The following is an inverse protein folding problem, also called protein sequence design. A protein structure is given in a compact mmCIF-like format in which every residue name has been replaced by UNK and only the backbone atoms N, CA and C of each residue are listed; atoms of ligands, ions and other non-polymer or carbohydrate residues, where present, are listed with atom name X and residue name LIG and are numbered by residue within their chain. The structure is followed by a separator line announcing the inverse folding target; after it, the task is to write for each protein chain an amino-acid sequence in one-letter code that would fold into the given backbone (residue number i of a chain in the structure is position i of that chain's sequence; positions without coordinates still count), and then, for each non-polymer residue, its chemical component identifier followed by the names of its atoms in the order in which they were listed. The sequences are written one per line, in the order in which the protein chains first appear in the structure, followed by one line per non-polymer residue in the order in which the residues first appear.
data_IF_239385815031
#
_entry.id   IF_239385815031
#
_cell.length_a   1.000
_cell.length_b   1.000
_cell.length_c   1.000
_cell.angle_alpha   90.00
_cell.angle_beta   90.00
_cell.angle_gamma   90.00
#
_symmetry.space_group_name_H-M   'P 1'
#
loop_
_entity.id
_entity.type
_entity.pdbx_description
1 polymer ?
#
# COMPACT_ATOMS: atom_id res chain seq x y z
N UNK A 1 -55.15 -29.38 -11.39
CA UNK A 1 -54.58 -27.71 -10.95
C UNK A 1 -53.54 -27.64 -10.07
N UNK A 2 -52.65 -29.20 -9.75
CA UNK A 2 -51.28 -28.58 -8.58
C UNK A 2 -50.11 -29.08 -9.85
N UNK A 3 -49.76 -29.40 -10.80
CA UNK A 3 -48.95 -29.30 -11.66
C UNK A 3 -48.23 -27.99 -12.24
N UNK A 4 -49.46 -27.24 -12.75
CA UNK A 4 -49.37 -25.92 -13.35
C UNK A 4 -48.49 -24.87 -12.00
N UNK A 5 -48.22 -24.84 -10.87
CA UNK A 5 -48.14 -23.87 -9.91
C UNK A 5 -46.23 -24.23 -9.32
N UNK A 6 -46.03 -25.15 -9.70
CA UNK A 6 -45.08 -26.33 -9.45
C UNK A 6 -44.15 -25.86 -10.70
N UNK A 7 -44.92 -25.80 -12.26
CA UNK A 7 -43.90 -25.27 -13.11
C UNK A 7 -43.56 -23.62 -13.17
N UNK A 8 -44.67 -23.59 -12.89
CA UNK A 8 -44.71 -21.71 -12.50
C UNK A 8 -43.03 -21.01 -11.75
N UNK A 9 -43.63 -21.78 -10.96
CA UNK A 9 -42.06 -21.88 -9.37
C UNK A 9 -40.65 -21.88 -10.16
N UNK A 10 -40.41 -23.44 -11.20
CA UNK A 10 -39.27 -23.37 -11.97
C UNK A 10 -38.93 -22.68 -12.96
N UNK A 11 -40.07 -22.18 -13.69
CA UNK A 11 -39.62 -21.17 -14.25
C UNK A 11 -39.33 -19.73 -13.83
N UNK A 12 -39.73 -19.21 -12.83
CA UNK A 12 -39.52 -17.63 -12.25
C UNK A 12 -37.89 -18.20 -12.02
N UNK A 13 -37.81 -19.37 -11.06
CA UNK A 13 -36.45 -19.53 -10.43
C UNK A 13 -35.28 -19.75 -11.45
N UNK A 14 -35.39 -19.99 -12.98
CA UNK A 14 -35.10 -20.16 -13.55
C UNK A 14 -34.35 -18.83 -14.42
N UNK A 15 -35.71 -17.98 -14.61
CA UNK A 15 -35.46 -16.50 -14.85
C UNK A 15 -34.80 -15.47 -13.81
N UNK A 16 -35.07 -15.78 -13.16
CA UNK A 16 -33.87 -14.97 -11.95
C UNK A 16 -33.34 -15.78 -11.87
N UNK A 17 -32.02 -17.07 -12.31
CA UNK A 17 -30.76 -17.61 -12.32
C UNK A 17 -30.35 -16.87 -13.74
N UNK A 18 -31.58 -16.93 -14.71
CA UNK A 18 -30.57 -16.55 -15.86
C UNK A 18 -30.79 -14.93 -15.60
N UNK A 19 -31.00 -13.90 -15.31
CA UNK A 19 -31.08 -12.69 -14.57
C UNK A 19 -30.36 -12.07 -13.67
N UNK A 20 -29.68 -13.08 -12.72
CA UNK A 20 -28.47 -13.13 -12.06
C UNK A 20 -27.16 -12.62 -12.84
N UNK A 21 -27.48 -13.94 -13.89
CA UNK A 21 -25.48 -13.82 -14.34
C UNK A 21 -25.81 -12.41 -15.85
N UNK A 22 -26.71 -11.94 -16.06
CA UNK A 22 -27.32 -10.88 -16.63
C UNK A 22 -26.17 -9.78 -16.21
N UNK A 23 -26.21 -9.56 -14.91
CA UNK A 23 -25.95 -8.13 -14.29
C UNK A 23 -24.53 -8.34 -13.94
N UNK A 24 -23.54 -9.32 -13.94
CA UNK A 24 -21.89 -9.10 -13.52
C UNK A 24 -21.15 -8.90 -14.93
N UNK A 25 -22.04 -8.28 -16.28
CA UNK A 25 -21.02 -8.12 -17.42
C UNK A 25 -20.54 -6.60 -16.80
N UNK A 26 -20.02 -6.36 -16.26
CA UNK A 26 -18.59 -5.29 -16.84
C UNK A 26 -17.94 -5.57 -17.95
N UNK A 27 -18.27 -5.09 -19.00
CA UNK A 27 -17.89 -5.16 -20.33
C UNK A 27 -16.46 -4.76 -20.13
N UNK A 28 -15.52 -5.31 -19.85
CA UNK A 28 -13.75 -5.61 -19.82
C UNK A 28 -13.58 -5.76 -20.84
N UNK A 29 -13.11 -4.16 -21.12
CA UNK A 29 -12.66 -4.21 -22.64
C UNK A 29 -11.43 -4.66 -23.24
N UNK A 30 -11.14 -4.96 -24.43
CA UNK A 30 -9.58 -5.44 -24.56
C UNK A 30 -9.29 -3.77 -25.29
N UNK A 31 -8.33 -3.65 -24.51
CA UNK A 31 -7.83 -2.71 -24.69
C UNK A 31 -5.98 -2.63 -25.19
N UNK A 32 -5.45 -1.72 -26.17
CA UNK A 32 -4.29 -1.73 -26.82
C UNK A 32 -3.71 -0.09 -26.80
N UNK A 33 -2.91 0.17 -25.58
CA UNK A 33 -2.51 1.26 -25.30
C UNK A 33 -0.70 1.70 -26.53
N UNK A 34 -0.74 2.45 -27.09
CA UNK A 34 0.14 2.44 -27.99
C UNK A 34 1.32 3.88 -28.04
N UNK A 35 2.28 3.79 -28.75
CA UNK A 35 3.17 4.57 -28.78
C UNK A 35 3.44 5.64 -27.29
N UNK A 36 3.46 5.13 -26.49
CA UNK A 36 3.72 5.70 -24.82
C UNK A 36 6.04 5.46 -24.83
N UNK A 37 6.03 5.76 -23.38
CA UNK A 37 7.42 5.55 -22.72
C UNK A 37 6.74 4.63 -21.73
N UNK A 38 7.27 3.13 -21.36
CA UNK A 38 6.66 2.50 -20.02
C UNK A 38 7.87 2.04 -19.28
N UNK A 39 7.44 2.23 -18.15
CA UNK A 39 8.46 2.48 -16.72
C UNK A 39 7.87 1.04 -16.40
N UNK A 40 8.39 0.11 -16.70
CA UNK A 40 7.92 -1.24 -15.83
C UNK A 40 7.67 -1.57 -14.36
N UNK A 41 8.69 -0.61 -13.93
CA UNK A 41 8.89 -0.47 -12.51
C UNK A 41 9.74 -1.76 -11.76
N UNK A 42 10.41 -2.42 -12.83
CA UNK A 42 11.96 -3.49 -12.70
C UNK A 42 12.92 -3.04 -12.80
N UNK A 43 13.02 -1.95 -13.06
CA UNK A 43 14.40 -1.21 -13.64
C UNK A 43 13.85 -0.93 -14.96
N UNK A 44 13.26 -1.53 -15.94
CA UNK A 44 13.61 -1.30 -17.38
C UNK A 44 12.36 -0.43 -18.12
N UNK A 45 12.50 0.32 -19.24
CA UNK A 45 12.24 1.64 -19.74
C UNK A 45 12.08 1.33 -21.18
N UNK A 46 10.85 1.30 -21.84
CA UNK A 46 10.61 0.90 -23.46
C UNK A 46 9.78 1.94 -23.68
N UNK A 47 10.59 2.31 -24.53
CA UNK A 47 10.53 3.75 -25.31
C UNK A 47 9.47 3.40 -27.03
N UNK A 48 8.53 3.78 -27.40
CA UNK A 48 7.21 3.53 -27.89
C UNK A 48 6.61 2.31 -27.73
N UNK A 49 6.38 1.74 -26.71
CA UNK A 49 5.69 0.65 -26.07
C UNK A 49 4.44 0.45 -26.63
N UNK A 50 4.10 -0.71 -27.01
CA UNK A 50 2.51 -1.47 -26.65
C UNK A 50 2.61 -1.72 -25.49
N UNK A 51 1.10 -1.57 -24.82
CA UNK A 51 0.60 -2.70 -23.85
C UNK A 51 -0.72 -3.28 -24.29
N UNK A 52 -1.14 -4.55 -24.25
CA UNK A 52 -2.65 -4.69 -24.47
C UNK A 52 -2.81 -5.40 -23.36
N UNK A 53 -4.08 -5.14 -22.89
CA UNK A 53 -4.89 -5.89 -21.91
C UNK A 53 -6.34 -5.90 -21.99
N UNK A 54 -6.70 -7.33 -21.29
CA UNK A 54 -7.98 -7.77 -21.66
C UNK A 54 -8.66 -8.49 -20.40
N UNK A 55 -9.63 -8.33 -19.76
CA UNK A 55 -10.12 -9.25 -18.40
C UNK A 55 -9.27 -9.06 -17.59
N UNK A 56 -9.06 -7.67 -17.58
CA UNK A 56 -8.08 -7.38 -16.09
C UNK A 56 -7.06 -7.74 -16.11
N UNK A 57 -5.81 -8.30 -17.08
CA UNK A 57 -4.74 -9.06 -17.13
C UNK A 57 -4.13 -8.03 -17.94
N UNK A 58 -2.80 -8.18 -17.84
CA UNK A 58 -1.72 -7.50 -19.18
C UNK A 58 -1.21 -8.67 -20.08
N UNK A 59 -1.97 -8.93 -21.17
CA UNK A 59 -1.40 -9.75 -21.94
C UNK A 59 -0.68 -9.66 -22.53
N UNK A 60 -0.08 -8.35 -23.17
CA UNK A 60 1.38 -8.12 -23.81
C UNK A 60 1.63 -6.79 -23.35
N UNK A 61 3.40 -6.68 -23.38
CA UNK A 61 3.76 -5.57 -23.36
C UNK A 61 5.40 -5.39 -24.15
N UNK A 62 5.85 -4.37 -24.97
CA UNK A 62 6.85 -4.61 -25.88
C UNK A 62 6.93 -3.17 -26.32
N UNK A 63 8.38 -3.23 -27.33
CA UNK A 63 8.09 -1.88 -28.09
C UNK A 63 7.20 -2.23 -28.96
N UNK A 64 7.00 -1.29 -30.15
CA UNK A 64 5.89 -1.61 -31.36
C UNK A 64 6.64 -1.90 -32.34
N UNK A 65 8.40 -0.97 -32.30
CA UNK A 65 9.36 -1.95 -33.65
C UNK A 65 9.44 -3.12 -33.92
N UNK A 66 9.15 -3.17 -35.29
CA UNK A 66 8.97 -5.08 -35.55
C UNK A 66 8.25 -5.85 -35.28
N UNK A 67 6.90 -5.24 -34.51
CA UNK A 67 5.61 -5.96 -33.96
C UNK A 67 4.59 -5.22 -35.43
N UNK A 68 4.29 -6.87 -35.40
CA UNK A 68 2.97 -6.33 -36.24
C UNK A 68 1.65 -6.54 -35.50
N UNK A 69 1.12 -5.38 -35.27
CA UNK A 69 0.08 -5.49 -34.36
C UNK A 69 -1.61 -5.01 -35.18
N UNK A 70 -2.56 -6.34 -35.12
CA UNK A 70 -3.44 -5.88 -35.51
C UNK A 70 -4.32 -4.97 -34.70
N UNK A 71 -4.67 -3.95 -35.01
CA UNK A 71 -5.58 -2.52 -33.98
C UNK A 71 -6.64 -2.85 -33.96
N UNK A 72 -7.58 -4.01 -34.82
CA UNK A 72 -8.70 -4.36 -35.32
C UNK A 72 -9.29 -5.56 -34.25
N UNK A 73 -8.38 -6.09 -33.71
CA UNK A 73 -8.73 -6.93 -33.07
C UNK A 73 -9.13 -6.63 -30.96
N UNK A 74 -8.85 -5.42 -31.53
CA UNK A 74 -9.04 -4.88 -29.94
C UNK A 74 -10.41 -3.56 -30.00
N UNK A 75 -10.90 -4.07 -28.70
CA UNK A 75 -12.47 -3.15 -28.41
C UNK A 75 -11.96 -1.47 -28.71
N UNK A 76 -10.98 -0.87 -28.08
CA UNK A 76 -10.21 -0.11 -27.96
C UNK A 76 -8.86 0.25 -27.90
N UNK A 77 -8.24 1.44 -28.97
CA UNK A 77 -6.95 1.64 -28.98
C UNK A 77 -6.61 3.14 -28.43
N UNK A 78 -6.06 3.20 -27.79
CA UNK A 78 -5.12 4.85 -27.38
C UNK A 78 -4.02 4.38 -27.98
N UNK A 79 -4.26 6.02 -28.72
CA UNK A 79 -2.19 6.47 -28.99
C UNK A 79 -2.21 7.70 -27.75
N UNK A 80 -0.67 6.75 -27.44
CA UNK A 80 -0.64 7.77 -26.03
C UNK A 80 0.57 9.44 -26.51
N UNK A 81 0.65 9.10 -27.77
CA UNK A 81 1.58 10.24 -28.30
C UNK A 81 2.86 10.38 -27.62
N UNK A 82 3.78 9.54 -26.85
CA UNK A 82 4.76 9.79 -26.14
C UNK A 82 4.61 10.52 -24.37
N UNK A 83 3.17 10.00 -24.15
CA UNK A 83 3.26 10.30 -22.78
C UNK A 83 3.93 9.02 -21.98
N UNK A 84 4.08 8.93 -20.41
CA UNK A 84 4.54 8.20 -19.70
C UNK A 84 3.34 7.29 -19.50
N UNK A 85 3.67 5.69 -19.19
CA UNK A 85 3.09 4.65 -18.38
C UNK A 85 3.94 4.24 -17.47
N UNK A 86 3.04 3.84 -16.04
CA UNK A 86 3.67 3.18 -15.07
C UNK A 86 2.79 2.56 -14.79
N UNK A 87 3.52 1.36 -13.38
CA UNK A 87 2.58 0.47 -12.93
C UNK A 87 2.05 1.52 -11.78
N UNK A 88 0.48 0.99 -11.33
CA UNK A 88 -0.30 1.61 -10.03
C UNK A 88 0.87 2.15 -9.22
N UNK A 89 0.98 3.11 -8.34
CA UNK A 89 1.82 3.40 -6.66
C UNK A 89 1.10 2.85 -5.72
N UNK A 90 1.64 2.39 -4.64
CA UNK A 90 1.63 1.13 -3.21
C UNK A 90 1.72 2.27 -2.22
N UNK A 91 0.59 2.89 -1.63
CA UNK A 91 1.23 3.36 -0.34
C UNK A 91 0.53 2.49 0.92
N UNK A 92 2.17 1.74 1.21
CA UNK A 92 2.33 0.94 2.43
C UNK A 92 2.02 1.96 3.99
N UNK A 93 1.41 0.77 4.66
CA UNK A 93 1.36 1.61 6.15
C UNK A 93 0.97 2.97 6.29
N UNK A 94 -1.02 2.79 5.80
CA UNK A 94 -1.30 4.06 5.81
C UNK A 94 -3.08 3.87 6.33
N UNK A 95 -3.21 4.68 7.15
CA UNK A 95 -5.25 4.79 7.01
C UNK A 95 -5.92 5.93 6.68
N UNK A 96 -5.60 5.76 4.80
CA UNK A 96 -6.19 6.12 4.20
C UNK A 96 -7.53 5.11 4.10
N UNK A 97 -8.87 6.29 3.96
CA UNK A 97 -9.91 5.45 4.10
C UNK A 97 -10.65 4.56 5.08
N UNK A 98 -9.67 5.01 6.37
CA UNK A 98 -9.74 4.75 7.72
C UNK A 98 -10.10 5.76 8.91
N UNK A 99 -9.74 7.47 7.88
CA UNK A 99 -10.02 8.75 8.35
C UNK A 99 -10.65 9.15 7.60
N UNK A 100 -11.50 10.66 7.48
CA UNK A 100 -11.77 11.64 7.07
C UNK A 100 -11.75 12.87 7.22
N UNK A 101 -11.89 13.41 8.36
CA UNK A 101 -11.32 14.43 9.28
C UNK A 101 -10.52 14.21 10.46
N UNK A 102 -9.50 15.15 10.61
CA UNK A 102 -8.33 14.48 11.40
C UNK A 102 -8.97 15.17 12.96
N UNK A 103 -9.43 15.93 13.05
CA UNK A 103 -10.16 16.69 14.26
C UNK A 103 -11.41 16.20 14.77
N UNK A 104 -11.80 14.94 13.90
CA UNK A 104 -13.48 14.57 14.08
C UNK A 104 -13.21 13.07 14.67
N UNK A 105 -12.77 12.69 15.83
CA UNK A 105 -12.92 11.14 16.15
C UNK A 105 -13.60 10.11 15.59
N UNK A 106 -15.15 10.47 15.41
CA UNK A 106 -16.17 9.80 14.95
C UNK A 106 -16.19 9.44 13.58
N UNK A 107 -15.12 9.93 12.57
CA UNK A 107 -14.45 9.98 11.47
C UNK A 107 -13.24 9.07 11.09
N UNK A 108 -12.73 8.71 12.39
CA UNK A 108 -11.02 7.85 12.40
C UNK A 108 -11.56 6.36 13.25
N UNK A 109 -11.84 5.39 12.12
CA UNK A 109 -11.68 4.25 12.69
C UNK A 109 -10.64 3.46 12.51
N UNK A 110 -9.36 4.14 12.49
CA UNK A 110 -8.05 3.44 12.71
C UNK A 110 -7.84 2.74 14.08
N UNK A 111 -7.78 3.24 14.78
CA UNK A 111 -8.24 3.69 16.54
C UNK A 111 -9.09 2.21 17.51
N UNK A 112 -8.45 0.89 17.63
CA UNK A 112 -9.33 0.29 18.63
C UNK A 112 -9.24 0.08 20.23
N UNK A 113 -10.09 0.03 20.66
CA UNK A 113 -10.18 0.57 22.36
C UNK A 113 -9.13 -1.04 22.71
N UNK A 114 -7.90 -0.49 23.71
CA UNK A 114 -7.43 -1.32 24.22
C UNK A 114 -5.91 -1.81 23.65
N UNK A 115 -5.03 -2.59 24.92
CA UNK A 115 -3.58 -2.30 23.97
C UNK A 115 -2.70 -3.71 23.24
N UNK A 116 -3.65 -4.95 23.35
CA UNK A 116 -3.23 -5.82 22.05
C UNK A 116 -4.67 -6.04 21.80
N UNK A 117 -4.72 -6.10 20.34
CA UNK A 117 -5.80 -6.29 19.30
C UNK A 117 -5.23 -7.11 18.34
N UNK A 118 -4.55 -7.99 18.19
CA UNK A 118 -4.47 -8.90 17.09
C UNK A 118 -5.12 -9.50 15.74
N UNK A 119 -6.32 -9.28 16.58
CA UNK A 119 -7.55 -10.04 15.96
C UNK A 119 -8.79 -8.58 15.32
N UNK A 120 -8.23 -7.07 15.55
CA UNK A 120 -8.99 -6.32 14.97
C UNK A 120 -8.32 -6.52 13.39
N UNK A 121 -9.55 -6.02 12.57
CA UNK A 121 -9.40 -6.31 11.37
C UNK A 121 -9.70 -4.82 10.34
N UNK A 122 -8.81 -4.10 10.27
CA UNK A 122 -8.89 -2.64 8.95
C UNK A 122 -9.79 -2.86 8.06
N UNK A 123 -9.83 -4.12 7.81
CA UNK A 123 -10.59 -4.24 6.29
C UNK A 123 -12.24 -4.06 6.19
N UNK A 124 -12.75 -3.73 7.46
CA UNK A 124 -13.79 -4.27 7.44
C UNK A 124 -14.10 -2.13 7.84
N UNK A 125 -13.87 -1.55 8.21
CA UNK A 125 -13.49 -0.28 8.47
C UNK A 125 -13.08 0.36 7.01
N UNK A 126 -13.10 0.31 6.49
CA UNK A 126 -12.74 1.00 5.11
C UNK A 126 -13.39 1.52 4.33
N UNK A 127 -13.40 2.18 3.96
CA UNK A 127 -14.79 3.32 3.29
C UNK A 127 -14.42 3.66 2.17
N UNK A 128 -14.70 3.12 1.01
CA UNK A 128 -14.50 3.40 -0.36
C UNK A 128 -15.13 4.66 -0.89
N UNK A 129 -16.05 5.65 -0.08
CA UNK A 129 -16.94 6.73 -0.38
C UNK A 129 -16.14 8.00 0.22
N UNK A 130 -14.98 7.42 0.69
CA UNK A 130 -13.66 8.51 1.27
C UNK A 130 -13.74 9.65 0.15
N UNK A 131 -13.93 10.88 0.81
CA UNK A 131 -13.80 11.99 -0.08
C UNK A 131 -12.30 12.76 -0.18
N UNK A 132 -11.05 11.67 0.36
CA UNK A 132 -9.27 11.88 0.22
C UNK A 132 -9.29 10.62 -0.73
N UNK A 133 -10.05 9.66 -1.04
CA UNK A 133 -9.80 8.82 -1.96
C UNK A 133 -9.39 9.43 -3.42
N UNK A 134 -10.47 10.20 -4.12
CA UNK A 134 -10.27 10.76 -5.25
C UNK A 134 -8.89 11.45 -5.63
N UNK A 135 -8.66 12.46 -4.67
CA UNK A 135 -7.41 13.38 -4.62
C UNK A 135 -6.35 12.37 -4.46
N UNK A 136 -6.24 11.57 -3.69
CA UNK A 136 -5.14 10.81 -4.15
C UNK A 136 -4.71 10.28 -5.20
N UNK A 137 -5.93 9.03 -6.02
CA UNK A 137 -5.92 8.86 -7.25
C UNK A 137 -4.74 10.03 -8.45
N UNK A 138 -5.48 11.00 -8.18
CA UNK A 138 -4.56 12.55 -9.58
C UNK A 138 -3.58 11.70 -9.29
N UNK A 139 -2.43 11.51 -8.58
CA UNK A 139 -1.24 11.44 -8.40
C UNK A 139 -0.87 9.89 -8.49
N UNK A 140 -1.37 9.22 -8.81
CA UNK A 140 -1.49 7.04 -9.62
C UNK A 140 -1.23 6.59 -8.19
N UNK A 141 -1.42 6.95 -6.88
CA UNK A 141 -1.73 6.20 -5.79
C UNK A 141 -2.79 5.35 -6.06
N UNK A 142 -2.76 3.74 -6.47
CA UNK A 142 -4.10 3.34 -7.03
C UNK A 142 -4.16 1.99 -5.72
N UNK A 143 -3.54 1.57 -4.97
CA UNK A 143 -3.53 0.78 -4.04
C UNK A 143 -2.96 1.49 -2.73
N UNK A 144 -3.73 0.65 -1.75
CA UNK A 144 -3.04 1.27 -0.03
C UNK A 144 -2.95 0.23 1.25
N UNK A 145 -2.08 -0.20 1.73
CA UNK A 145 -2.18 -0.92 2.40
C UNK A 145 -2.83 0.07 3.74
N UNK A 146 -3.93 -0.21 4.49
CA UNK A 146 -4.86 0.03 5.46
C UNK A 146 -4.07 -0.54 6.73
N UNK A 147 -3.64 0.46 7.36
CA UNK A 147 -3.45 -0.20 8.74
C UNK A 147 -3.68 0.53 10.28
N UNK A 148 -4.13 -0.23 11.09
CA UNK A 148 -4.96 -0.03 12.20
C UNK A 148 -3.55 0.87 13.35
N UNK A 149 -3.67 1.14 13.69
CA UNK A 149 -2.85 2.28 14.92
C UNK A 149 -2.78 2.11 16.45
N UNK A 150 -3.79 2.22 16.64
CA UNK A 150 -3.74 1.84 18.33
C UNK A 150 -3.57 0.50 19.00
N UNK A 151 -2.58 0.56 20.24
CA UNK A 151 -2.04 -0.03 21.58
C UNK A 151 -0.72 -0.52 20.45
N UNK A 152 -0.32 -1.41 21.47
CA UNK A 152 0.83 -2.08 21.61
C UNK A 152 1.07 -3.19 20.44
N UNK A 153 -0.27 -4.11 20.11
CA UNK A 153 -0.31 -4.54 18.97
C UNK A 153 -2.15 -4.26 18.27
N UNK A 154 -1.94 -3.47 17.40
CA UNK A 154 -2.73 -2.48 16.83
C UNK A 154 -3.79 -3.39 15.92
N UNK A 155 -3.62 -4.77 15.20
CA UNK A 155 -4.35 -5.25 14.31
C UNK A 155 -3.65 -5.93 13.12
N UNK A 156 -4.80 -6.27 12.36
CA UNK A 156 -4.18 -6.71 10.90
C UNK A 156 -4.57 -5.88 9.71
N UNK A 157 -3.69 -5.21 9.36
CA UNK A 157 -3.52 -4.84 7.57
C UNK A 157 -4.39 -5.21 6.73
N UNK A 158 -4.50 -4.37 5.48
CA UNK A 158 -4.65 -5.48 4.26
C UNK A 158 -4.53 -4.25 3.14
N UNK A 159 -4.20 -4.86 2.16
CA UNK A 159 -4.36 -4.84 0.68
C UNK A 159 -5.32 -4.01 -0.23
N UNK A 160 -5.86 -2.54 -0.19
CA UNK A 160 -6.96 -2.40 -1.44
C UNK A 160 -6.95 -1.33 -2.37
N UNK A 161 -7.57 -1.29 -3.52
CA UNK A 161 -7.53 -0.59 -4.53
C UNK A 161 -8.48 0.85 -3.71
N UNK A 162 -7.71 1.88 -4.49
CA UNK A 162 -8.12 3.15 -3.99
C UNK A 162 -10.00 3.66 -5.03
N UNK A 163 -10.01 2.83 -5.28
CA UNK A 163 -11.61 2.87 -6.20
C UNK A 163 -12.26 1.41 -6.35
N UNK A 164 -13.71 1.40 -5.81
CA UNK A 164 -14.63 0.25 -5.27
C UNK A 164 -15.67 0.66 -4.80
N UNK A 165 -16.34 -0.05 -5.06
CA UNK A 165 -18.20 -0.08 -4.86
C UNK A 165 -17.91 -0.25 -3.15
N UNK A 166 -17.37 -1.04 -2.48
CA UNK A 166 -17.32 -1.38 -1.22
C UNK A 166 -16.08 -1.72 -1.06
N UNK A 167 -15.28 -2.12 0.27
CA UNK A 167 -14.59 -3.23 0.21
C UNK A 167 -13.40 -4.06 0.67
N UNK A 168 -15.03 -5.24 -0.32
CA UNK A 168 -15.35 -6.64 -1.14
C UNK A 168 -14.70 -6.33 -2.17
N UNK A 169 -15.23 -5.26 -2.79
CA UNK A 169 -14.74 -5.13 -4.16
C UNK A 169 -13.47 -4.65 -4.44
N UNK A 170 -13.05 -3.69 -3.35
CA UNK A 170 -11.54 -2.73 -3.58
C UNK A 170 -10.47 -3.94 -2.99
N UNK A 171 -10.69 -4.79 -2.03
CA UNK A 171 -9.44 -5.87 -1.59
C UNK A 171 -8.52 -6.22 -2.71
N UNK A 172 -7.82 -5.98 -2.40
CA UNK A 172 -6.67 -7.01 -3.14
C UNK A 172 -5.82 -8.12 -2.51
N UNK A 173 -5.69 -7.90 -0.97
CA UNK A 173 -5.39 -8.79 -0.09
C UNK A 173 -5.72 -8.71 1.45
N UNK A 174 -6.72 -9.36 1.60
CA UNK A 174 -7.08 -9.17 2.95
C UNK A 174 -6.22 -9.56 4.58
N UNK A 175 -6.33 -9.09 5.58
CA UNK A 175 -5.20 -9.25 6.95
C UNK A 175 -4.05 -9.97 6.17
N UNK A 176 -3.14 -9.10 5.46
CA UNK A 176 -1.42 -9.58 5.20
C UNK A 176 -0.63 -9.29 5.97
N UNK A 177 -0.63 -8.73 7.44
CA UNK A 177 -0.03 -9.20 8.37
C UNK A 177 -0.92 -8.09 9.81
N UNK A 178 0.15 -8.48 11.03
CA UNK A 178 -0.43 -8.10 12.13
C UNK A 178 1.06 -6.51 12.45
N UNK A 179 0.12 -5.63 12.76
CA UNK A 179 0.87 -4.52 12.79
C UNK A 179 1.42 -4.75 14.93
N UNK A 180 2.43 -3.69 15.07
CA UNK A 180 3.07 -3.83 16.76
C UNK A 180 3.89 -2.72 16.73
N UNK A 181 3.18 -2.02 17.64
CA UNK A 181 4.29 -0.50 18.23
C UNK A 181 4.98 -1.10 18.75
N UNK A 182 6.42 -1.73 18.67
CA UNK A 182 7.27 -2.08 19.17
C UNK A 182 7.96 -1.21 20.60
N UNK A 183 8.03 -1.70 21.32
CA UNK A 183 8.65 -0.92 22.91
C UNK A 183 9.48 0.36 22.32
N UNK A 184 9.44 1.07 22.41
CA UNK A 184 10.65 2.34 22.28
C UNK A 184 11.65 2.83 23.26
N UNK A 185 12.88 2.52 22.98
CA UNK A 185 14.42 2.66 24.15
C UNK A 185 13.95 4.31 24.65
N UNK A 186 13.52 5.24 24.08
CA UNK A 186 13.43 6.43 24.01
C UNK A 186 12.29 7.04 23.96
N UNK A 187 12.26 7.91 24.83
CA UNK A 187 10.69 9.01 24.69
C UNK A 187 11.29 9.96 24.19
N UNK A 188 10.44 11.09 23.43
CA UNK A 188 10.45 12.07 23.05
C UNK A 188 9.45 12.95 23.89
N UNK A 189 10.07 14.11 24.43
CA UNK A 189 9.50 14.57 25.66
C UNK A 189 9.45 15.81 24.97
N UNK A 190 7.78 16.52 25.52
CA UNK A 190 7.31 18.11 25.20
C UNK A 190 6.44 17.51 24.29
N UNK A 191 6.22 18.58 23.46
CA UNK A 191 5.19 18.60 22.68
C UNK A 191 5.57 19.41 21.14
N UNK A 192 4.97 19.30 19.98
CA UNK A 192 5.50 19.44 18.52
C UNK A 192 6.05 20.93 18.71
N UNK A 193 5.10 21.95 19.14
CA UNK A 193 5.17 23.40 19.43
C UNK A 193 6.47 23.60 20.63
N UNK A 194 6.50 22.82 21.36
CA UNK A 194 7.59 22.99 22.67
C UNK A 194 8.09 21.59 23.14
N UNK A 195 9.11 21.47 21.80
CA UNK A 195 10.16 20.01 21.67
C UNK A 195 10.75 20.52 22.90
N UNK A 196 10.60 19.17 24.02
CA UNK A 196 12.14 19.21 24.92
C UNK A 196 12.84 17.72 24.93
N UNK A 197 14.37 17.55 25.26
CA UNK A 197 14.84 16.72 25.18
C UNK A 197 14.58 15.65 25.30
N UNK A 198 14.92 14.27 24.37
CA UNK A 198 14.45 13.18 24.43
C UNK A 198 14.93 12.47 25.34
N UNK A 199 14.21 11.04 26.37
CA UNK A 199 15.07 10.77 27.77
C UNK A 199 14.67 9.35 27.34
N UNK A 200 15.37 8.15 28.29
CA UNK A 200 15.40 6.88 28.33
C UNK A 200 13.42 6.55 28.79
N UNK A 201 12.81 6.03 28.41
CA UNK A 201 11.95 5.45 28.67
C UNK A 201 11.54 4.52 29.60
N UNK A 202 11.23 4.82 30.33
CA UNK A 202 10.61 4.38 31.46
C UNK A 202 9.88 2.79 32.03
N UNK A 203 9.33 2.66 31.06
CA UNK A 203 8.30 1.76 30.76
C UNK A 203 8.79 0.54 29.76
N UNK A 204 9.88 0.99 28.92
CA UNK A 204 10.30 0.07 27.75
C UNK A 204 10.59 -1.80 28.58
N UNK A 205 11.02 -1.74 29.59
CA UNK A 205 11.57 -3.33 30.15
C UNK A 205 9.79 -3.55 30.44
N UNK A 206 8.77 -2.64 31.44
CA UNK A 206 7.99 -3.63 31.79
C UNK A 206 6.84 -3.90 29.83
N UNK A 207 6.71 -2.89 29.09
CA UNK A 207 6.28 -3.02 27.89
C UNK A 207 7.08 -4.07 27.22
N UNK A 208 8.25 -4.74 27.12
CA UNK A 208 8.80 -5.64 26.51
C UNK A 208 8.67 -6.81 27.10
N UNK A 209 8.19 -7.10 28.79
CA UNK A 209 7.78 -7.86 29.02
C UNK A 209 6.27 -8.43 29.09
N UNK A 210 5.72 -7.36 28.89
CA UNK A 210 4.29 -7.40 28.54
C UNK A 210 4.04 -8.20 26.91
N UNK A 211 4.86 -7.46 26.09
CA UNK A 211 5.19 -8.36 24.52
C UNK A 211 5.61 -9.46 24.43
N UNK A 212 6.49 -9.81 25.29
CA UNK A 212 7.46 -11.01 24.85
C UNK A 212 5.87 -12.08 26.27
N UNK A 213 5.46 -11.90 27.16
CA UNK A 213 4.53 -12.98 27.96
C UNK A 213 3.54 -12.72 27.00
N UNK A 214 2.76 -12.05 26.19
CA UNK A 214 1.31 -12.09 25.00
C UNK A 214 2.15 -13.08 23.92
N UNK A 215 2.73 -12.98 23.26
CA UNK A 215 3.85 -13.96 22.24
C UNK A 215 4.22 -15.38 22.46
N UNK A 216 4.75 -15.61 24.21
CA UNK A 216 4.79 -16.78 24.54
C UNK A 216 3.57 -17.14 24.83
N UNK A 217 2.76 -16.88 25.74
CA UNK A 217 0.98 -17.42 25.17
C UNK A 217 0.99 -17.68 24.26
N UNK A 218 0.14 -16.98 23.12
CA UNK A 218 0.28 -17.21 21.79
C UNK A 218 1.07 -18.35 21.18
N UNK A 219 1.94 -18.35 21.15
CA UNK A 219 2.98 -19.66 20.65
C UNK A 219 2.53 -20.95 21.25
N UNK A 220 2.40 -20.58 22.26
CA UNK A 220 2.19 -22.00 23.07
C UNK A 220 0.72 -21.91 22.44
N UNK A 221 -0.38 -22.08 22.82
CA UNK A 221 -2.20 -21.87 22.28
C UNK A 221 -1.36 -22.54 20.57
N UNK A 222 -0.70 -21.56 20.22
CA UNK A 222 -0.97 -21.65 18.18
C UNK A 222 0.06 -22.84 17.99
N UNK A 223 0.78 -23.59 19.08
CA UNK A 223 1.87 -25.17 18.64
C UNK A 223 0.56 -26.48 18.85
N UNK A 224 -0.40 -26.00 19.45
CA UNK A 224 -1.50 -27.28 19.70
C UNK A 224 -2.85 -26.78 18.41
N UNK A 225 -3.52 -28.71 18.10
CA UNK A 225 -4.53 -28.37 17.50
C UNK A 225 -5.35 -27.18 17.71
N UNK A 226 -5.68 -27.03 16.38
CA UNK A 226 -7.35 -26.02 16.72
C UNK A 226 -8.38 -27.19 17.44
N UNK A 227 -8.91 -26.35 18.45
CA UNK A 227 -10.00 -27.09 18.78
C UNK A 227 -9.78 -28.01 20.13
N UNK A 228 -8.43 -27.93 19.89
CA UNK A 228 -8.26 -28.26 21.61
C UNK A 228 -7.92 -27.44 22.55
N UNK A 229 -8.40 -26.24 22.36
CA UNK A 229 -8.66 -25.19 23.84
C UNK A 229 -9.73 -24.69 23.21
N UNK A 230 -10.15 -23.86 24.01
CA UNK A 230 -10.89 -22.42 24.32
C UNK A 230 -11.16 -21.44 22.95
N UNK A 231 -11.78 -21.30 22.32
CA UNK A 231 -11.23 -20.21 21.14
C UNK A 231 -11.10 -18.73 21.71
N UNK A 232 -9.74 -18.45 21.44
CA UNK A 232 -8.98 -17.37 21.50
C UNK A 232 -8.80 -16.25 20.48
N UNK A 233 -9.72 -15.70 20.35
CA UNK A 233 -9.73 -14.92 18.96
C UNK A 233 -8.37 -14.26 18.74
N UNK A 234 -8.02 -13.45 20.25
CA UNK A 234 -6.50 -12.94 19.62
C UNK A 234 -5.35 -14.05 19.84
N UNK A 235 -5.22 -14.92 20.08
CA UNK A 235 -4.32 -16.05 19.95
C UNK A 235 -4.42 -16.80 18.72
N UNK A 236 -5.72 -16.90 18.10
CA UNK A 236 -5.98 -17.37 16.81
C UNK A 236 -5.18 -16.32 15.65
N UNK A 237 -5.92 -14.99 15.80
CA UNK A 237 -5.00 -13.95 14.85
C UNK A 237 -3.46 -13.97 14.36
N UNK A 238 -3.24 -14.31 15.08
CA UNK A 238 -1.57 -14.72 15.57
C UNK A 238 -0.94 -16.31 14.74
N UNK A 239 -1.83 -17.22 14.82
CA UNK A 239 -1.39 -18.49 14.14
C UNK A 239 -0.55 -18.55 12.45
N UNK A 240 -1.46 -17.22 11.89
CA UNK A 240 -0.85 -17.30 10.85
C UNK A 240 0.39 -16.87 10.51
N UNK A 241 1.13 -15.39 11.47
CA UNK A 241 2.44 -14.93 11.76
C UNK A 241 3.13 -15.76 12.08
N UNK A 242 2.89 -17.35 12.75
CA UNK A 242 4.26 -18.28 13.33
C UNK A 242 3.92 -19.26 12.23
N UNK A 243 3.18 -19.48 11.19
CA UNK A 243 3.65 -20.36 10.37
C UNK A 243 3.72 -19.54 8.77
N UNK A 244 3.85 -17.95 9.00
CA UNK A 244 4.43 -17.39 7.99
C UNK A 244 3.56 -16.93 7.25
N UNK A 245 2.56 -17.59 6.82
CA UNK A 245 1.45 -16.88 5.86
C UNK A 245 1.03 -15.58 6.17
N UNK A 246 1.33 -14.63 7.15
CA UNK A 246 1.25 -13.47 7.49
C UNK A 246 2.29 -12.74 7.67
N UNK A 247 2.81 -11.76 7.13
CA UNK A 247 3.90 -10.53 7.71
C UNK A 247 3.88 -10.34 9.18
N UNK A 248 4.80 -10.07 9.91
CA UNK A 248 4.32 -9.25 11.11
C UNK A 248 5.57 -7.63 11.10
N UNK A 249 4.60 -6.86 10.87
CA UNK A 249 5.38 -5.25 11.27
C UNK A 249 5.47 -4.89 12.58
N UNK A 250 6.53 -4.81 12.49
CA UNK A 250 7.60 -3.96 13.76
C UNK A 250 7.96 -2.81 13.65
N UNK A 251 7.24 -1.89 14.56
CA UNK A 251 7.20 -0.31 14.19
C UNK A 251 8.14 0.31 15.23
N UNK A 252 9.31 0.39 14.75
CA UNK A 252 10.65 0.67 15.17
C UNK A 252 11.67 1.85 14.45
N UNK A 253 11.98 3.23 15.06
CA UNK A 253 12.33 4.00 14.64
C UNK A 253 14.11 3.99 14.49
N UNK A 254 14.76 4.34 15.75
CA UNK A 254 15.52 4.22 16.29
C UNK A 254 16.59 2.28 16.09
N UNK A 255 17.75 3.14 16.03
CA UNK A 255 18.91 1.47 15.58
C UNK A 255 18.38 0.79 16.82
N UNK A 256 18.25 1.23 18.04
CA UNK A 256 18.35 0.33 19.50
C UNK A 256 17.47 -0.17 19.24
N UNK A 257 16.35 0.43 18.91
CA UNK A 257 14.90 -0.25 18.85
C UNK A 257 14.54 -1.67 18.01
N UNK A 258 15.25 -1.26 16.56
CA UNK A 258 15.52 -1.71 15.68
C UNK A 258 15.83 -3.42 15.57
N UNK A 259 17.22 -3.22 16.32
CA UNK A 259 18.03 -4.25 17.02
C UNK A 259 17.09 -5.18 18.19
N UNK A 260 16.55 -4.25 18.64
CA UNK A 260 15.41 -5.06 19.39
C UNK A 260 14.78 -6.03 18.87
N UNK A 261 14.03 -5.53 17.63
CA UNK A 261 12.79 -5.91 17.09
C UNK A 261 13.29 -7.15 15.75
N UNK A 262 14.48 -7.15 15.93
CA UNK A 262 15.62 -8.05 14.83
C UNK A 262 15.50 -9.34 15.65
N UNK A 263 16.26 -8.78 17.22
CA UNK A 263 16.20 -10.29 17.84
C UNK A 263 14.95 -10.98 18.52
N UNK A 264 14.08 -9.54 18.81
CA UNK A 264 12.75 -10.42 18.93
C UNK A 264 12.27 -11.49 17.96
N UNK A 265 11.92 -10.86 16.70
CA UNK A 265 11.81 -11.90 15.66
C UNK A 265 12.33 -12.63 15.57
N UNK A 266 13.80 -13.38 15.54
CA UNK A 266 14.66 -14.40 15.98
C UNK A 266 13.97 -15.24 17.04
N UNK A 267 13.95 -14.45 18.16
CA UNK A 267 13.07 -15.45 19.72
C UNK A 267 12.42 -16.07 18.86
N UNK A 268 11.02 -15.75 18.48
CA UNK A 268 9.90 -15.83 17.80
C UNK A 268 9.97 -16.84 16.95
N UNK A 269 10.88 -16.90 15.91
CA UNK A 269 11.11 -17.76 14.69
C UNK A 269 10.11 -17.05 13.60
N UNK A 270 9.89 -15.77 13.82
CA UNK A 270 8.61 -15.12 12.70
C UNK A 270 9.46 -15.16 11.54
N UNK A 271 9.12 -15.55 10.41
CA UNK A 271 9.19 -15.96 8.93
C UNK A 271 9.43 -14.52 8.50
N UNK A 272 8.40 -13.81 8.30
CA UNK A 272 8.21 -12.76 7.57
C UNK A 272 8.62 -11.53 8.50
N UNK A 273 9.41 -10.77 9.27
CA UNK A 273 9.34 -9.79 10.00
C UNK A 273 9.28 -8.62 8.52
N UNK A 274 8.87 -7.21 9.56
CA UNK A 274 9.19 -6.60 8.18
C UNK A 274 9.53 -5.10 9.61
N UNK A 275 10.86 -4.41 8.89
CA UNK A 275 10.81 -2.87 9.89
C UNK A 275 9.47 -1.97 9.44
N UNK A 276 9.06 -1.32 9.96
CA UNK A 276 7.93 0.06 9.75
C UNK A 276 8.52 1.03 10.23
N UNK A 277 8.61 1.99 9.43
CA UNK A 277 9.57 3.14 10.30
C UNK A 277 11.06 3.79 9.78
N UNK A 278 12.13 2.94 10.50
CA UNK A 278 13.29 2.43 10.03
C UNK A 278 13.98 3.72 10.01
N UNK A 279 13.70 4.59 10.66
CA UNK A 279 14.68 5.90 10.47
C UNK A 279 15.84 5.77 10.76
N UNK A 280 16.43 5.04 11.42
CA UNK A 280 17.95 4.98 11.59
C UNK A 280 18.55 3.68 11.30
N UNK A 281 17.63 3.16 10.13
CA UNK A 281 17.57 1.74 9.47
C UNK A 281 19.28 1.49 8.71
N UNK A 282 19.45 2.89 8.13
CA UNK A 282 20.89 3.14 7.23
C UNK A 282 21.96 2.10 8.78
N UNK A 283 21.84 2.93 9.97
CA UNK A 283 22.77 2.64 10.80
C UNK A 283 23.20 0.78 11.06
N UNK A 284 21.56 0.30 10.73
CA UNK A 284 21.70 -1.17 11.10
C UNK A 284 21.41 -2.04 9.51
N UNK A 285 21.89 -1.34 8.63
CA UNK A 285 21.74 -1.71 6.96
C UNK A 285 22.30 -2.89 6.94
N UNK A 286 23.22 -3.57 6.99
CA UNK A 286 24.16 -5.14 7.66
C UNK A 286 23.47 -5.89 8.14
N UNK A 287 22.47 -5.87 9.54
CA UNK A 287 21.88 -6.54 10.51
C UNK A 287 20.87 -7.25 9.48
N UNK A 288 20.09 -5.77 9.08
CA UNK A 288 18.76 -5.67 7.99
C UNK A 288 18.81 -6.94 6.80
N UNK A 289 19.65 -6.92 6.29
CA UNK A 289 20.23 -7.57 4.98
C UNK A 289 20.67 -9.10 5.65
N UNK A 290 21.41 -9.35 6.27
CA UNK A 290 21.79 -10.67 7.28
C UNK A 290 20.71 -11.12 7.56
N UNK A 291 19.70 -11.04 7.76
CA UNK A 291 18.10 -11.75 8.69
C UNK A 291 17.05 -11.42 7.71
N UNK A 292 17.74 -10.86 5.94
CA UNK A 292 16.68 -10.85 4.85
C UNK A 292 15.40 -9.64 5.23
N UNK A 293 15.94 -8.77 6.40
CA UNK A 293 14.13 -7.97 7.09
C UNK A 293 13.90 -6.86 5.72
N UNK A 294 13.06 -6.79 5.41
CA UNK A 294 12.53 -5.09 4.71
C UNK A 294 12.38 -3.91 5.48
N UNK A 295 12.13 -3.33 4.68
CA UNK A 295 12.42 -2.19 5.64
C UNK A 295 10.98 -0.99 4.96
N UNK A 296 9.86 -0.83 5.36
CA UNK A 296 9.01 0.31 5.35
C UNK A 296 9.38 1.42 5.98
N UNK A 297 10.33 2.17 4.98
CA UNK A 297 10.72 4.06 5.55
C UNK A 297 9.62 5.12 5.67
N UNK A 298 10.09 5.21 7.09
CA UNK A 298 9.42 6.39 7.14
C UNK A 298 9.28 7.87 5.78
N UNK A 299 8.90 8.74 5.82
CA UNK A 299 8.48 10.07 5.06
C UNK A 299 9.62 10.69 5.06
N UNK A 300 10.47 10.80 3.61
CA UNK A 300 11.67 11.62 3.82
C UNK A 300 11.92 12.86 4.02
N UNK A 301 10.59 13.79 4.03
CA UNK A 301 10.15 14.96 4.42
C UNK A 301 10.16 15.27 6.07
N UNK A 302 11.06 15.15 6.72
CA UNK A 302 11.40 15.51 8.05
C UNK A 302 12.80 15.78 8.37
N UNK A 303 12.95 15.66 9.86
CA UNK A 303 14.31 16.48 9.92
C UNK A 303 15.35 15.17 10.42
N UNK A 304 16.27 15.17 11.08
CA UNK A 304 16.82 14.18 11.81
C UNK A 304 16.64 14.26 13.29
N UNK A 305 16.55 12.79 13.68
CA UNK A 305 15.96 13.03 15.15
C UNK A 305 17.76 13.50 16.22
N UNK A 306 18.44 13.31 15.71
CA UNK A 306 19.70 13.36 16.56
C UNK A 306 20.28 14.85 16.02
N UNK A 307 20.69 15.77 16.67
CA UNK A 307 21.55 16.72 16.14
C UNK A 307 23.05 16.55 15.74
N UNK A 308 23.61 15.37 15.81
CA UNK A 308 24.99 15.30 15.18
C UNK A 308 24.72 13.94 13.75
N UNK A 309 23.35 13.78 13.76
CA UNK A 309 23.35 13.60 12.17
C UNK A 309 23.57 14.38 11.09
N UNK A 310 24.07 14.10 9.64
CA UNK A 310 23.59 15.06 8.76
C UNK A 310 22.01 15.61 8.42
N UNK A 311 22.63 16.50 8.35
CA UNK A 311 20.79 17.40 7.91
C UNK A 311 19.71 16.44 7.19
N UNK A 312 20.95 16.27 5.74
CA UNK A 312 20.21 15.59 4.87
C UNK A 312 20.22 14.10 4.93
N UNK A 313 20.25 13.44 5.82
CA UNK A 313 20.02 12.18 6.47
C UNK A 313 19.30 11.15 5.92
N UNK A 314 18.10 11.95 6.07
CA UNK A 314 16.45 11.31 5.98
C UNK A 314 16.78 11.29 4.61
N UNK A 315 16.95 12.06 3.95
CA UNK A 315 16.93 12.31 2.60
C UNK A 315 17.71 10.98 1.18
N UNK A 316 18.91 11.16 2.14
CA UNK A 316 19.58 9.98 1.68
C UNK A 316 19.47 8.47 1.77
N UNK A 317 18.92 8.11 3.04
CA UNK A 317 18.55 6.89 3.53
C UNK A 317 18.14 5.56 2.65
N UNK A 318 17.29 6.21 1.43
CA UNK A 318 16.64 5.21 0.41
C UNK A 318 18.04 5.00 -0.34
N UNK A 319 19.01 6.09 -0.45
CA UNK A 319 20.23 5.37 -1.70
C UNK A 319 21.04 4.66 -0.54
N UNK A 320 21.26 4.80 0.70
CA UNK A 320 22.07 4.12 1.35
C UNK A 320 21.71 2.40 2.00
N UNK A 321 20.02 2.65 1.62
CA UNK A 321 19.80 1.01 1.92
C UNK A 321 19.53 0.39 0.62
N UNK A 322 19.64 1.03 -0.52
CA UNK A 322 20.20 0.46 -1.97
C UNK A 322 21.14 -0.34 -1.88
N UNK A 323 21.94 0.80 -1.92
CA UNK A 323 23.93 0.26 -1.76
C UNK A 323 23.95 -0.71 -1.04
N UNK A 324 23.60 -0.64 0.27
CA UNK A 324 23.89 -2.04 1.20
C UNK A 324 22.62 -3.44 0.95
N UNK A 325 21.87 -3.13 -0.28
CA UNK A 325 21.24 -4.53 -0.56
C UNK A 325 20.09 -4.84 0.01
N UNK A 326 19.56 -3.84 1.25
CA UNK A 326 17.93 -3.99 1.92
C UNK A 326 16.94 -3.58 0.68
N UNK A 327 16.37 -4.93 0.74
CA UNK A 327 15.00 -4.42 0.84
C UNK A 327 14.42 -3.32 1.60
N UNK A 328 14.05 -2.27 0.54
CA UNK A 328 12.76 -1.35 1.06
C UNK A 328 11.85 -0.98 0.54
N UNK A 329 10.39 -0.11 1.05
CA UNK A 329 9.92 0.24 -0.13
C UNK A 329 9.55 1.85 0.53
N UNK A 330 8.87 3.13 0.11
CA UNK A 330 8.69 4.39 0.37
C UNK A 330 7.44 4.35 1.33
N UNK A 331 6.82 4.79 1.89
CA UNK A 331 5.63 5.07 2.56
C UNK A 331 4.82 6.54 3.01
N UNK A 332 4.14 6.90 3.18
CA UNK A 332 3.48 8.58 3.67
C UNK A 332 2.80 8.10 4.76
N UNK A 333 3.21 8.06 6.06
CA UNK A 333 2.94 7.91 7.55
C UNK A 333 2.88 9.23 8.24
N UNK A 334 2.20 9.44 9.29
CA UNK A 334 2.53 10.65 10.05
C UNK A 334 1.66 11.28 9.94
N UNK A 335 1.75 12.64 10.72
CA UNK A 335 0.60 13.71 10.60
C UNK A 335 -0.31 14.53 8.92
N UNK A 336 -1.47 14.03 9.13
CA UNK A 336 -2.25 14.27 7.82
C UNK A 336 -1.62 12.81 6.83
N UNK A 337 -1.63 11.71 7.54
CA UNK A 337 -1.47 10.90 6.50
C UNK A 337 -2.15 10.16 5.50
N UNK A 338 -3.53 10.27 5.83
CA UNK A 338 -4.61 10.39 4.94
C UNK A 338 -4.79 11.39 3.24
N UNK A 339 -4.07 12.34 3.97
CA UNK A 339 -4.46 13.46 3.13
C UNK A 339 -3.01 13.26 1.84
N UNK A 340 -1.59 13.67 2.98
CA UNK A 340 -0.49 13.25 2.66
C UNK A 340 -0.24 12.03 1.68
N UNK A 341 -0.96 11.41 1.50
CA UNK A 341 -0.64 10.19 0.63
C UNK A 341 -0.76 10.27 -0.69
N UNK A 342 -1.28 11.36 -1.25
CA UNK A 342 -1.12 11.74 -2.84
C UNK A 342 0.25 12.18 -2.97
N UNK A 343 1.23 12.75 -1.80
CA UNK A 343 2.43 13.06 -2.53
C UNK A 343 3.59 11.99 -2.37
N UNK A 344 3.03 10.23 -2.63
CA UNK A 344 3.79 9.55 -2.36
C UNK A 344 5.30 9.77 -3.59
N UNK A 345 4.66 10.01 -4.75
CA UNK A 345 5.43 9.97 -6.11
C UNK A 345 6.39 10.74 -5.59
N UNK A 346 6.50 11.89 -5.03
CA UNK A 346 7.21 12.85 -4.88
C UNK A 346 8.16 12.80 -3.91
N UNK A 347 7.77 11.86 -2.55
CA UNK A 347 8.50 11.43 -2.20
C UNK A 347 9.32 10.60 -2.69
N UNK A 348 9.51 9.47 -3.83
CA UNK A 348 9.57 9.30 -4.54
C UNK A 348 10.75 9.98 -5.67
N UNK A 349 10.32 10.82 -5.86
CA UNK A 349 11.33 12.03 -6.73
C UNK A 349 12.13 12.36 -5.91
N UNK A 350 11.92 12.72 -4.75
CA UNK A 350 12.88 13.40 -3.59
C UNK A 350 13.82 11.87 -3.28
N UNK A 351 13.32 10.94 -3.28
CA UNK A 351 14.93 9.87 -3.17
C UNK A 351 16.00 9.68 -3.75
N UNK A 352 15.29 9.96 -5.45
CA UNK A 352 15.97 10.00 -6.75
C UNK A 352 16.87 11.29 -6.82
N UNK A 353 16.45 12.52 -6.31
CA UNK A 353 17.30 13.09 -5.82
C UNK A 353 18.90 13.52 -4.85
N UNK A 354 18.12 12.35 -4.30
CA UNK A 354 19.40 12.00 -3.01
C UNK A 354 20.04 10.73 -3.41
N UNK A 355 20.25 10.72 -4.70
CA UNK A 355 20.57 9.26 -4.95
C UNK A 355 20.20 7.87 -5.71
N UNK A 356 19.56 7.53 -5.62
CA UNK A 356 18.56 6.62 -6.10
C UNK A 356 18.50 7.04 -8.02
N UNK A 357 18.42 6.15 -8.64
CA UNK A 357 17.95 6.37 -9.71
C UNK A 357 16.36 6.41 -9.91
N UNK A 358 16.44 7.16 -11.05
CA UNK A 358 14.34 7.05 -11.39
C UNK A 358 13.70 5.83 -11.27
N UNK A 359 14.24 5.15 -11.83
CA UNK A 359 13.76 3.61 -11.91
C UNK A 359 13.60 3.13 -10.57
N UNK A 360 14.91 2.99 -9.40
CA UNK A 360 15.05 2.58 -8.25
C UNK A 360 13.59 3.13 -7.60
N UNK A 361 13.99 4.63 -7.64
CA UNK A 361 13.16 5.24 -6.74
C UNK A 361 11.43 4.85 -7.11
N UNK A 362 11.18 4.80 -8.57
CA UNK A 362 9.62 4.09 -9.00
C UNK A 362 9.87 2.82 -8.25
N UNK A 363 10.64 2.06 -8.50
CA UNK A 363 10.76 0.42 -7.93
C UNK A 363 10.37 0.55 -6.30
N UNK A 364 10.95 1.70 -5.79
CA UNK A 364 10.62 1.69 -3.98
C UNK A 364 9.05 2.07 -3.54
N UNK A 365 7.98 2.65 -4.54
CA UNK A 365 7.04 2.55 -4.83
C UNK A 365 5.99 1.49 -5.55
N UNK A 366 6.45 0.86 -6.01
CA UNK A 366 5.80 -0.26 -6.54
C UNK A 366 6.14 -1.62 -6.64
N UNK A 367 7.17 -2.31 -6.83
CA UNK A 367 7.53 -3.47 -7.09
C UNK A 367 8.09 -4.07 -5.17
N UNK A 368 8.81 -3.07 -4.85
CA UNK A 368 9.53 -3.12 -3.75
C UNK A 368 7.91 -3.30 -2.31
N UNK A 369 7.18 -2.18 -2.46
CA UNK A 369 6.30 -1.97 -1.85
C UNK A 369 5.37 -3.56 -2.10
N UNK A 370 4.90 -3.56 -3.34
CA UNK A 370 4.42 -5.31 -3.66
C UNK A 370 5.19 -6.26 -3.43
N UNK A 371 6.76 -6.43 -3.39
CA UNK A 371 7.03 -7.31 -2.75
C UNK A 371 6.80 -7.67 -1.11
N UNK A 372 7.14 -6.61 -0.41
CA UNK A 372 6.90 -6.17 1.25
C UNK A 372 5.48 -7.22 1.49
N UNK A 373 4.46 -6.19 1.02
CA UNK A 373 2.87 -6.93 0.98
C UNK A 373 2.83 -8.23 0.75
N UNK A 374 3.72 -8.90 -0.06
CA UNK A 374 3.44 -9.80 -1.05
C UNK A 374 2.45 -10.24 -1.58
N UNK A 375 2.26 -8.95 -2.57
CA UNK A 375 1.26 -8.85 -4.28
C UNK A 375 2.03 -8.40 -5.25
N UNK A 376 3.20 -9.23 -5.81
CA UNK A 376 3.92 -8.82 -6.34
C UNK A 376 4.15 -9.59 -7.76
N UNK A 377 2.91 -10.77 -7.26
CA UNK A 377 2.65 -11.60 -8.90
C UNK A 377 1.41 -11.16 -9.22
N UNK A 378 0.70 -10.20 -8.51
CA UNK A 378 -0.27 -9.30 -8.90
C UNK A 378 -0.37 -7.90 -9.65
N UNK A 379 0.84 -6.88 -8.64
CA UNK A 379 1.12 -5.97 -9.31
C UNK A 379 2.10 -5.64 -9.29
N UNK A 380 2.51 -4.25 -9.13
CA UNK A 380 4.12 -4.02 -8.65
C UNK A 380 4.77 -3.67 -9.90
N UNK A 381 4.50 -4.28 -10.88
CA UNK A 381 4.76 -4.15 -12.66
C UNK A 381 4.07 -4.22 -13.58
N UNK A 382 4.60 -3.17 -14.99
CA UNK A 382 4.21 -3.73 -15.81
C UNK A 382 4.78 -5.18 -16.85
N UNK A 383 3.19 -6.50 -16.63
CA UNK A 383 4.18 -7.54 -17.28
C UNK A 383 3.43 -8.44 -17.31
N UNK A 384 3.68 -9.25 -18.55
CA UNK A 384 2.36 -10.14 -18.74
C UNK A 384 1.88 -10.79 -17.40
N UNK A 385 0.46 -11.37 -17.75
CA UNK A 385 -0.20 -11.89 -16.63
C UNK A 385 -0.62 -11.11 -15.25
N UNK A 386 0.08 -9.94 -15.03
CA UNK A 386 -0.18 -9.12 -13.90
C UNK A 386 -1.60 -8.38 -14.15
N UNK A 387 -2.26 -7.82 -13.02
CA UNK A 387 -3.14 -6.97 -13.39
C UNK A 387 -2.94 -5.60 -13.74
N UNK A 388 -3.75 -5.40 -14.83
CA UNK A 388 -3.80 -4.12 -15.72
C UNK A 388 -4.16 -2.94 -14.61
N UNK A 389 -3.26 -2.86 -13.68
CA UNK A 389 -3.35 -1.42 -12.57
C UNK A 389 -2.20 -0.37 -13.19
N UNK A 390 -2.37 0.57 -14.27
CA UNK A 390 -2.19 1.13 -14.38
C UNK A 390 -1.85 2.43 -14.98
N UNK A 391 -0.88 3.45 -14.55
CA UNK A 391 -1.26 5.18 -14.52
C UNK A 391 -0.49 5.83 -15.47
N UNK A 392 -0.93 6.73 -16.22
CA UNK A 392 -0.94 7.39 -17.79
C UNK A 392 -0.66 9.01 -17.46
N UNK A 393 0.31 9.40 -17.24
CA UNK A 393 0.65 10.96 -16.79
C UNK A 393 1.60 11.32 -18.25
N UNK A 394 1.25 13.05 -18.60
CA UNK A 394 1.53 13.57 -19.81
C UNK A 394 2.95 13.72 -19.52
N UNK A 395 3.46 14.09 -18.01
CA UNK A 395 5.20 13.96 -17.83
C UNK A 395 5.85 13.11 -16.66
N UNK A 396 6.47 13.00 -16.13
CA UNK A 396 7.27 12.27 -15.18
C UNK A 396 6.30 12.23 -13.60
N UNK A 397 5.35 11.03 -13.26
CA UNK A 397 5.46 10.62 -12.33
C UNK A 397 5.92 11.22 -11.06
N UNK A 398 7.12 10.86 -10.92
CA UNK A 398 8.07 11.10 -9.82
C UNK A 398 8.26 12.89 -9.64
N UNK A 399 8.40 13.53 -10.40
CA UNK A 399 8.26 14.94 -10.26
C UNK A 399 6.83 15.72 -10.43
N UNK A 400 7.14 16.79 -9.11
CA UNK A 400 5.80 17.22 -8.74
C UNK A 400 5.58 18.23 -9.57
N UNK A 401 6.21 18.89 -10.40
CA UNK A 401 6.14 20.35 -11.66
C UNK A 401 5.00 19.43 -13.02
N UNK A 402 5.58 18.02 -13.03
CA UNK A 402 5.41 17.55 -14.16
C UNK A 402 4.88 16.36 -14.32
N UNK A 403 4.27 15.65 -13.36
CA UNK A 403 3.16 15.35 -12.78
C UNK A 403 1.60 15.82 -13.19
N UNK A 404 1.33 14.64 -14.13
CA UNK A 404 0.11 14.93 -14.83
C UNK A 404 -1.11 13.62 -14.87
N UNK A 405 -1.38 12.89 -14.17
CA UNK A 405 -2.00 11.52 -14.52
C UNK A 405 -3.04 12.17 -15.15
N UNK A 406 -3.34 11.86 -16.72
CA UNK A 406 -4.69 11.56 -16.99
C UNK A 406 -5.15 10.71 -17.51
N UNK A 407 -4.63 9.28 -17.06
CA UNK A 407 -5.84 8.11 -17.33
C UNK A 407 -5.13 7.42 -16.74
N UNK A 408 -5.87 6.10 -15.64
CA UNK A 408 -5.27 4.86 -14.78
C UNK A 408 -6.78 4.24 -15.25
N UNK A 409 -5.96 2.81 -14.94
CA UNK A 409 -6.95 1.65 -14.84
C UNK A 409 -6.52 1.08 -13.44
N UNK A 410 -7.41 0.70 -12.75
CA UNK A 410 -7.22 -0.76 -12.04
C UNK A 410 -8.04 -2.30 -12.38
N UNK A 411 -6.96 -3.03 -12.55
CA UNK A 411 -7.59 -4.29 -12.91
C UNK A 411 -8.41 -4.38 -14.41
N UNK A 412 -7.79 -3.42 -15.60
CA UNK A 412 -8.32 -2.85 -16.42
C UNK A 412 -9.55 -1.96 -16.78
N UNK A 413 -10.36 -1.41 -15.44
CA UNK A 413 -10.94 -0.78 -15.59
C UNK A 413 -10.61 0.44 -15.68
N UNK A 414 -11.01 1.44 -15.92
CA UNK A 414 -10.59 2.65 -16.45
C UNK A 414 -11.50 3.38 -15.06
N UNK A 415 -10.53 4.35 -14.59
CA UNK A 415 -10.96 4.75 -12.99
C UNK A 415 -11.32 6.75 -13.44
N UNK A 416 -12.19 7.04 -12.87
CA UNK A 416 -12.90 8.29 -12.54
C UNK A 416 -11.65 9.60 -11.68
N UNK A 417 -11.15 10.25 -12.51
CA UNK A 417 -9.81 11.31 -11.73
C UNK A 417 -10.45 12.61 -11.63
N UNK A 418 -11.51 12.43 -11.63
CA UNK A 418 -11.95 13.93 -11.27
C UNK A 418 -12.40 13.81 -9.66
N UNK A 419 -12.09 14.65 -9.00
CA UNK A 419 -12.05 15.16 -7.62
C UNK A 419 -12.57 16.25 -7.08
N UNK A 420 -12.94 16.75 -5.98
CA UNK A 420 -13.72 17.71 -5.27
C UNK A 420 -13.08 19.22 -5.52
N UNK A 421 -11.34 19.28 -5.79
CA UNK A 421 -10.48 20.46 -6.24
C UNK A 421 -10.68 20.49 -7.68
N UNK A 422 -11.00 19.69 -8.71
CA UNK A 422 -10.82 19.72 -10.06
C UNK A 422 -12.09 20.05 -10.13
N UNK A 423 -13.22 19.92 -9.54
CA UNK A 423 -14.78 20.35 -9.71
C UNK A 423 -14.87 22.01 -9.79
N UNK A 424 -14.43 22.04 -8.09
CA UNK A 424 -13.87 23.77 -7.22
C UNK A 424 -13.29 24.50 -8.82
N UNK A 425 -12.03 23.99 -9.48
CA UNK A 425 -11.49 25.00 -10.18
C UNK A 425 -12.81 24.91 -11.08
N UNK A 426 -13.35 23.65 -12.26
CA UNK A 426 -13.92 24.16 -13.06
C UNK A 426 -14.79 25.26 -13.20
N UNK A 427 -15.79 25.31 -12.00
CA UNK A 427 -16.72 26.01 -11.23
C UNK A 427 -16.10 27.43 -11.71
N UNK A 428 -14.71 27.83 -10.76
CA UNK A 428 -13.93 29.32 -10.62
C UNK A 428 -14.18 29.88 -12.12
N UNK A 429 -13.38 28.96 -12.92
CA UNK A 429 -12.97 28.96 -14.24
C UNK A 429 -13.97 29.45 -14.73
N UNK A 430 -15.13 29.04 -14.97
CA UNK A 430 -16.62 29.71 -15.68
C UNK A 430 -16.74 30.55 -15.09
N UNK A 431 -17.13 30.80 -13.81
CA UNK A 431 -17.50 32.05 -13.23
C UNK A 431 -16.66 33.27 -13.61
N UNK A 432 -14.99 33.34 -13.61
CA UNK A 432 -14.32 34.01 -14.16
C UNK A 432 -13.68 34.23 -15.32
N UNK A 433 -14.68 33.60 -16.58
CA UNK A 433 -14.07 33.68 -17.86
C UNK A 433 -12.86 33.16 -18.60
N UNK A 434 -12.00 32.39 -17.36
CA UNK A 434 -10.59 31.92 -17.62
C UNK A 434 -10.74 30.64 -18.71
N UNK A 435 -10.12 31.00 -19.90
CA UNK A 435 -9.96 29.73 -20.93
C UNK A 435 -8.93 28.69 -20.15
#
# INVERSE_FOLDING_TARGET
MFKNVEMKKYFIVTVLVLLGNLMHSQNKKHVLLMNGTAHIGNGEVIQQCYIAFNNGKIEAIGAVQGVKINASTYDTVIELGGKHVYPALINCNNILGLQEAEAIRPSSDYNEVGNINPHVRSLIAYNTDSKILPTVKTNGVLYTQCTPRNGMICGSSSILATDGWNWEDAVLKADDGIHVNFPKSIQKNGWWAEPAPSGKNTKFDDDMSALNKFFDDAKAYCNNAKGTFENNLRFEAMRRVFDGSKNLYLHADHAKDIIYAINFAKKYSVKKPVIVGGKDSWKCSKLLRENNIPVMLSRLNDLPDLAEDDIDIVYRTPYLLQKDSVLFCLQMEGDMEAMQSRNLPFIAGTAAAYGLSKEQALQAVTLNAAKIIGVEKEVGTLEQGKNASIVISDGDLLDFKTNKVVLAYINGRSINLINEQFMLYQKYKTKYGIK
#
